data_IF_972273548117
#
_entry.id   IF_972273548117
#
_cell.length_a   1.000
_cell.length_b   1.000
_cell.length_c   1.000
_cell.angle_alpha   90.00
_cell.angle_beta   90.00
_cell.angle_gamma   90.00
#
_symmetry.space_group_name_H-M   'P 1'
#
loop_
_entity.id
_entity.type
_entity.pdbx_description
1 polymer ?
#
# COMPACT_ATOMS: atom_id res chain seq x y z
N UNK A 1 -10.76 10.03 -3.60
CA UNK A 1 -11.61 8.95 -3.16
C UNK A 1 -11.35 8.17 -3.98
N UNK A 2 -12.38 8.82 -5.33
CA UNK A 2 -12.74 8.02 -6.48
C UNK A 2 -11.60 7.29 -7.12
N UNK A 3 -10.54 8.17 -7.28
CA UNK A 3 -9.44 7.62 -7.83
C UNK A 3 -9.05 6.33 -7.45
N UNK A 4 -8.86 6.23 -6.07
CA UNK A 4 -8.19 5.08 -5.31
C UNK A 4 -8.60 4.14 -5.52
N UNK A 5 -10.23 4.22 -5.89
CA UNK A 5 -11.03 3.32 -5.96
C UNK A 5 -10.90 3.09 -7.60
N UNK A 6 -10.43 3.89 -8.72
CA UNK A 6 -10.13 3.80 -10.16
C UNK A 6 -9.03 2.93 -10.47
N UNK A 7 -7.93 3.24 -9.78
CA UNK A 7 -6.42 2.38 -9.40
C UNK A 7 -6.96 1.11 -9.08
N UNK A 8 -7.70 0.63 -7.94
CA UNK A 8 -7.92 -0.53 -7.52
C UNK A 8 -8.26 -1.50 -8.46
N UNK A 9 -9.17 -0.73 -9.23
CA UNK A 9 -9.85 -1.62 -10.09
C UNK A 9 -9.30 -2.06 -11.68
N UNK A 10 -8.19 -0.49 -11.86
CA UNK A 10 -7.57 -0.74 -12.73
C UNK A 10 -6.42 -2.45 -12.41
N UNK A 11 -5.86 -1.95 -10.90
CA UNK A 11 -4.70 -2.81 -10.77
C UNK A 11 -5.25 -4.69 -11.08
N UNK A 12 -6.57 -4.55 -10.04
CA UNK A 12 -7.14 -5.84 -10.05
C UNK A 12 -7.48 -6.91 -11.46
N UNK A 13 -7.86 -5.66 -12.74
CA UNK A 13 -7.87 -6.53 -14.04
C UNK A 13 -7.18 -6.90 -14.58
N UNK A 14 -5.84 -7.45 -13.56
CA UNK A 14 -4.74 -8.23 -14.50
C UNK A 14 -4.42 -9.66 -13.65
N UNK A 15 -5.55 -9.64 -12.73
CA UNK A 15 -5.98 -10.40 -11.84
C UNK A 15 -7.37 -11.57 -11.82
N UNK A 16 -6.81 -12.91 -11.91
CA UNK A 16 -8.22 -13.52 -11.47
C UNK A 16 -8.38 -13.72 -10.32
N UNK A 17 -7.68 -13.90 -9.21
CA UNK A 17 -7.67 -14.11 -8.23
C UNK A 17 -6.60 -13.22 -7.26
N UNK A 18 -7.05 -12.75 -6.31
CA UNK A 18 -6.41 -11.98 -5.10
C UNK A 18 -6.66 -12.05 -3.70
N UNK A 19 -5.21 -12.37 -2.87
CA UNK A 19 -6.01 -12.49 -1.43
C UNK A 19 -4.63 -11.45 -0.43
N UNK A 20 -4.99 -10.69 -0.50
CA UNK A 20 -3.74 -9.38 0.68
C UNK A 20 -4.64 -9.77 2.05
N UNK A 21 -3.18 -9.93 2.82
CA UNK A 21 -3.32 -9.55 3.89
C UNK A 21 -2.48 -8.54 4.51
N UNK A 22 -3.18 -8.04 5.42
CA UNK A 22 -2.67 -6.86 6.22
C UNK A 22 -2.05 -7.44 7.85
N UNK A 23 -0.54 -6.89 7.61
CA UNK A 23 0.72 -7.69 8.93
C UNK A 23 0.65 -7.13 9.92
N UNK A 24 0.92 -5.80 9.76
CA UNK A 24 1.15 -5.15 11.24
C UNK A 24 1.41 -3.88 10.20
N UNK A 25 0.70 -2.33 11.43
CA UNK A 25 0.76 -1.15 11.13
C UNK A 25 0.71 -0.45 12.25
N UNK A 26 0.87 1.30 11.66
CA UNK A 26 0.86 2.26 12.66
C UNK A 26 -0.04 3.73 11.98
N UNK A 27 -0.81 4.06 12.63
CA UNK A 27 -1.27 5.24 12.37
C UNK A 27 -1.33 6.74 13.47
N UNK A 28 -1.13 7.23 13.32
CA UNK A 28 -0.71 8.95 14.04
C UNK A 28 -1.09 10.05 13.78
N UNK A 29 -1.75 11.36 14.26
CA UNK A 29 -1.82 12.28 13.95
C UNK A 29 -0.65 13.35 13.32
N UNK A 30 -1.14 14.41 12.15
CA UNK A 30 0.27 14.99 12.05
C UNK A 30 0.25 16.05 13.18
N UNK A 31 1.64 16.48 12.94
CA UNK A 31 1.70 17.32 14.14
C UNK A 31 0.85 18.68 13.88
N UNK A 32 0.27 18.81 15.30
CA UNK A 32 -0.63 20.18 15.64
C UNK A 32 -1.86 19.57 15.37
N UNK A 33 -2.82 18.79 14.42
CA UNK A 33 -3.84 18.43 13.99
C UNK A 33 -4.37 17.11 14.73
N UNK A 34 -6.00 17.74 14.44
CA UNK A 34 -6.67 16.23 15.05
C UNK A 34 -7.94 15.54 14.15
N UNK A 35 -7.60 16.52 12.88
CA UNK A 35 -8.09 15.89 11.73
C UNK A 35 -7.28 15.37 10.48
N UNK A 36 -5.97 15.11 10.57
CA UNK A 36 -5.00 14.95 9.90
C UNK A 36 -4.03 13.76 10.33
N UNK A 37 -4.27 12.79 10.11
CA UNK A 37 -3.32 11.15 10.44
C UNK A 37 -2.80 10.53 9.48
N UNK A 38 -1.41 9.93 9.30
CA UNK A 38 -1.08 9.23 8.45
C UNK A 38 -0.97 7.73 8.93
N UNK A 39 -0.43 6.56 8.18
CA UNK A 39 -0.66 5.65 8.48
C UNK A 39 0.62 5.05 7.37
N UNK A 40 0.88 3.61 8.30
CA UNK A 40 1.96 3.04 7.23
C UNK A 40 1.29 1.55 7.93
N UNK A 41 1.07 0.77 6.74
CA UNK A 41 0.97 -1.09 6.88
C UNK A 41 1.29 -1.83 6.16
N UNK A 42 1.91 -2.95 6.16
CA UNK A 42 3.01 -3.66 6.11
C UNK A 42 1.84 -5.04 5.25
N UNK A 43 2.14 -5.10 4.30
CA UNK A 43 0.74 -6.24 3.25
C UNK A 43 2.15 -7.38 2.76
N UNK A 44 1.01 -8.22 2.67
CA UNK A 44 1.29 -9.41 1.57
C UNK A 44 -0.01 -9.68 0.40
N UNK A 45 0.00 -9.99 -1.09
CA UNK A 45 -0.68 -10.00 -1.33
C UNK A 45 0.08 -11.25 -2.11
N UNK A 46 -1.08 -12.42 -2.60
CA UNK A 46 -1.53 -13.26 -3.36
C UNK A 46 -2.25 -13.13 -4.35
N UNK A 47 -1.60 -13.47 -5.18
CA UNK A 47 -2.60 -13.30 -6.51
C UNK A 47 -1.86 -14.14 -7.48
N UNK A 48 -3.50 -14.78 -8.24
CA UNK A 48 -3.17 -15.38 -9.93
C UNK A 48 -3.23 -14.03 -11.04
N UNK A 49 -2.40 -14.89 -11.77
CA UNK A 49 -2.68 -14.27 -13.08
C UNK A 49 -3.70 -14.35 -13.63
N UNK A 50 -4.57 -14.03 -15.21
CA UNK A 50 -5.20 -13.99 -15.94
C UNK A 50 -4.75 -15.09 -16.79
N UNK A 51 -3.58 -15.40 -17.25
CA UNK A 51 -2.78 -16.48 -17.81
C UNK A 51 -2.05 -17.58 -16.68
N UNK A 52 -2.93 -17.50 -15.66
CA UNK A 52 -2.49 -18.74 -14.23
C UNK A 52 -1.35 -18.76 -13.69
N UNK A 53 -0.41 -17.87 -13.77
CA UNK A 53 0.84 -17.56 -13.05
C UNK A 53 0.68 -17.17 -11.55
N UNK A 54 1.02 -17.79 -10.87
CA UNK A 54 1.12 -17.19 -9.68
C UNK A 54 2.31 -16.39 -8.82
N UNK A 55 1.57 -15.50 -8.18
CA UNK A 55 2.23 -14.08 -7.61
C UNK A 55 1.96 -13.91 -6.30
N UNK A 56 3.70 -12.85 -5.72
CA UNK A 56 3.47 -12.35 -4.41
C UNK A 56 4.14 -11.03 -4.29
N UNK A 57 3.21 -10.33 -3.65
CA UNK A 57 3.76 -8.74 -3.83
C UNK A 57 3.84 -8.63 -1.78
N UNK A 58 4.94 -8.39 -1.80
CA UNK A 58 5.40 -7.80 -0.15
C UNK A 58 5.72 -6.07 0.00
N UNK A 59 4.63 -5.50 0.59
CA UNK A 59 4.60 -4.00 0.04
C UNK A 59 4.68 -3.33 1.57
N UNK A 60 4.59 -1.59 1.53
CA UNK A 60 3.82 -1.40 2.75
C UNK A 60 2.73 -0.44 1.74
N UNK A 61 1.96 -0.13 2.55
CA UNK A 61 0.42 1.15 2.15
C UNK A 61 1.59 2.40 2.95
N UNK A 62 1.80 3.65 2.23
CA UNK A 62 1.78 4.81 3.03
C UNK A 62 0.62 5.57 2.56
N UNK A 63 -0.41 6.16 4.12
CA UNK A 63 -1.75 6.52 3.76
C UNK A 63 -1.86 7.43 4.67
N UNK A 64 -2.42 8.90 3.86
CA UNK A 64 -2.75 9.62 4.24
C UNK A 64 -4.65 9.87 4.88
N UNK A 65 -4.62 10.48 5.63
CA UNK A 65 -6.36 10.52 6.77
C UNK A 65 -6.62 11.63 6.73
N UNK A 66 -8.06 12.31 6.49
CA UNK A 66 -8.51 13.67 6.93
C UNK A 66 -9.75 13.11 7.40
N UNK A 67 -10.43 13.93 8.48
CA UNK A 67 -11.51 13.79 9.08
C UNK A 67 -12.36 14.71 8.41
N UNK A 68 -13.52 14.37 7.91
CA UNK A 68 -14.79 15.27 7.24
C UNK A 68 -15.89 14.47 7.81
N UNK A 69 -17.13 15.73 8.20
CA UNK A 69 -18.05 15.58 8.66
C UNK A 69 -18.02 14.40 9.68
N UNK A 70 -17.54 14.06 10.70
CA UNK A 70 -16.94 13.16 12.13
C UNK A 70 -16.27 11.48 11.45
N UNK A 71 -16.36 11.55 10.10
CA UNK A 71 -15.88 10.29 9.82
C UNK A 71 -14.18 10.40 9.21
N UNK A 72 -13.64 9.28 9.56
CA UNK A 72 -12.05 9.42 8.46
C UNK A 72 -11.99 8.99 7.39
N UNK A 73 -11.63 9.59 6.50
CA UNK A 73 -11.33 9.24 4.89
C UNK A 73 -10.04 9.12 4.55
N UNK A 74 -9.72 8.16 3.45
CA UNK A 74 -8.17 8.96 2.67
C UNK A 74 -7.83 9.96 1.98
N UNK A 75 -7.39 10.16 2.44
CA UNK A 75 -6.85 12.12 1.30
C UNK A 75 -5.37 11.37 0.54
N UNK A 76 -4.82 10.49 0.69
CA UNK A 76 -4.44 9.60 -0.78
C UNK A 76 -3.77 8.10 0.05
N UNK A 77 -3.02 7.19 -0.82
CA UNK A 77 -2.52 6.05 -0.48
C UNK A 77 -1.35 6.04 -1.71
N UNK A 78 0.03 5.29 -0.81
CA UNK A 78 1.22 5.29 -1.97
C UNK A 78 1.86 3.95 -1.21
N UNK A 79 1.38 2.89 -2.59
CA UNK A 79 2.10 1.60 -2.50
C UNK A 79 3.41 1.50 -3.04
N UNK A 80 3.90 1.17 -1.51
CA UNK A 80 5.61 0.84 -1.90
C UNK A 80 5.81 -0.83 -1.68
N UNK A 81 6.32 -0.89 -3.12
CA UNK A 81 6.57 -2.48 -3.24
C UNK A 81 8.11 -2.65 -2.58
N UNK A 82 8.21 -3.99 -1.73
CA UNK A 82 9.26 -4.80 -1.22
C UNK A 82 9.59 -5.87 -2.13
N UNK A 83 8.83 -6.47 -2.89
CA UNK A 83 9.48 -7.66 -4.01
C UNK A 83 7.55 -7.28 -4.73
N UNK A 84 7.84 -7.98 -5.73
CA UNK A 84 7.08 -8.34 -7.23
C UNK A 84 7.66 -9.39 -7.83
N UNK A 85 6.84 -10.69 -7.48
CA UNK A 85 7.28 -11.85 -8.70
C UNK A 85 6.68 -13.20 -8.20
N UNK A 86 6.94 -14.07 -8.20
CA UNK A 86 7.13 -15.96 -8.08
C UNK A 86 7.10 -15.73 -6.74
N UNK A 87 6.14 -16.77 -6.11
CA UNK A 87 5.83 -16.73 -4.61
C UNK A 87 7.57 -17.57 -3.84
N UNK A 88 8.39 -17.92 -4.61
CA UNK A 88 9.47 -18.96 -4.52
C UNK A 88 10.57 -17.61 -4.19
N UNK A 89 10.64 -16.29 -4.23
CA UNK A 89 11.48 -15.05 -3.78
C UNK A 89 12.18 -15.00 -5.04
N UNK A 90 12.15 -15.59 -6.70
CA UNK A 90 13.06 -15.23 -7.65
C UNK A 90 12.70 -14.34 -8.59
N UNK A 91 11.32 -13.72 -8.40
CA UNK A 91 11.45 -12.30 -8.88
C UNK A 91 12.43 -10.76 -8.68
N UNK A 92 11.31 -9.55 -8.55
CA UNK A 92 12.24 -8.70 -8.45
C UNK A 92 12.28 -7.47 -6.94
N UNK A 93 13.35 -8.06 -6.09
CA UNK A 93 13.03 -7.11 -4.87
C UNK A 93 13.79 -5.54 -4.96
N UNK A 94 13.41 -4.88 -4.39
CA UNK A 94 13.53 -3.20 -5.07
C UNK A 94 14.12 -2.75 -3.71
N UNK A 95 14.96 -1.46 -3.76
CA UNK A 95 15.51 -1.18 -3.29
C UNK A 95 14.68 0.06 -2.29
N UNK A 96 14.17 -0.60 -1.06
CA UNK A 96 13.23 0.15 -0.12
C UNK A 96 13.88 0.90 0.60
N UNK A 97 14.79 0.64 1.22
CA UNK A 97 15.69 1.64 2.25
C UNK A 97 15.79 2.57 1.27
N UNK A 98 16.38 2.50 0.79
CA UNK A 98 16.94 4.03 -0.04
C UNK A 98 15.88 5.04 -0.38
N UNK A 99 14.64 4.44 -0.62
CA UNK A 99 13.51 5.15 -0.88
C UNK A 99 12.63 5.46 0.72
N UNK A 100 12.96 4.67 1.65
CA UNK A 100 12.80 5.20 2.93
C UNK A 100 13.64 6.78 3.60
N UNK A 101 14.64 6.21 3.26
CA UNK A 101 15.61 7.02 3.76
C UNK A 101 15.73 8.87 3.07
N UNK A 102 15.10 8.88 1.23
CA UNK A 102 14.45 9.94 0.63
C UNK A 102 13.68 10.15 1.27
N UNK A 103 12.88 9.26 1.54
CA UNK A 103 11.34 10.19 2.08
C UNK A 103 11.23 11.24 3.54
N UNK A 104 12.44 10.40 4.21
CA UNK A 104 12.56 11.49 5.34
C UNK A 104 12.18 10.57 6.69
N UNK A 105 12.01 9.87 6.44
CA UNK A 105 11.21 8.63 7.71
C UNK A 105 9.81 9.38 7.54
N UNK A 106 9.68 10.44 7.16
CA UNK A 106 7.59 10.80 7.37
C UNK A 106 7.18 10.07 6.24
N UNK A 107 5.84 9.29 6.42
CA UNK A 107 5.32 8.68 5.73
C UNK A 107 4.46 10.27 5.32
N UNK A 108 5.07 10.70 4.73
CA UNK A 108 4.42 12.93 3.96
C UNK A 108 3.63 11.42 2.86
N UNK A 109 3.05 11.46 3.36
CA UNK A 109 2.35 10.86 2.16
C UNK A 109 0.66 12.10 1.57
#
# INVERSE_FOLDING_TARGET
KESIVKLWYAAMGGMSAGFQIVHNGEAWYESGSSERAVGRWSISERYLTASGDRGLLLADYLDGFVKRDGSWVFSRRLLRPHYQGAPDLSGDFFNTRAGLESAGDSPDV
#
